data_IF_897424573909
#
_entry.id   IF_897424573909
#
_cell.length_a   1.000
_cell.length_b   1.000
_cell.length_c   1.000
_cell.angle_alpha   90.00
_cell.angle_beta   90.00
_cell.angle_gamma   90.00
#
_symmetry.space_group_name_H-M   'P 1'
#
loop_
_entity.id
_entity.type
_entity.pdbx_description
1 polymer ?
#
# COMPACT_ATOMS: atom_id res chain seq x y z
N UNK A 1 -23.57 10.27 -36.34
CA UNK A 1 -23.00 11.72 -36.38
C UNK A 1 -22.53 12.35 -34.96
N UNK A 2 -20.97 12.62 -34.76
CA UNK A 2 -20.51 13.47 -33.72
C UNK A 2 -21.16 13.68 -32.43
N UNK A 3 -20.23 13.19 -31.50
CA UNK A 3 -20.29 13.68 -30.01
C UNK A 3 -19.41 14.78 -29.98
N UNK A 4 -19.62 15.51 -29.63
CA UNK A 4 -18.96 17.17 -28.73
C UNK A 4 -18.06 16.93 -27.30
N UNK A 5 -17.16 16.65 -27.37
CA UNK A 5 -16.36 16.50 -25.95
C UNK A 5 -15.82 18.02 -25.81
N UNK A 6 -15.90 18.70 -24.75
CA UNK A 6 -15.69 20.06 -24.66
C UNK A 6 -14.44 19.36 -23.73
N UNK A 7 -13.92 19.95 -23.99
CA UNK A 7 -11.80 19.39 -23.54
C UNK A 7 -11.36 20.58 -22.34
N UNK A 8 -11.99 21.20 -21.27
CA UNK A 8 -11.48 22.17 -20.32
C UNK A 8 -10.14 21.82 -20.01
N UNK A 9 -9.31 22.19 -20.96
CA UNK A 9 -7.86 22.16 -20.10
C UNK A 9 -7.90 23.71 -19.54
N UNK A 10 -6.82 23.68 -18.89
CA UNK A 10 -5.80 24.77 -17.72
C UNK A 10 -5.34 25.69 -18.40
N UNK A 11 -5.77 26.70 -19.46
CA UNK A 11 -5.24 27.42 -20.34
C UNK A 11 -5.19 29.04 -19.27
N UNK A 12 -3.92 29.11 -19.60
CA UNK A 12 -3.37 30.81 -18.91
C UNK A 12 -3.37 31.59 -20.41
N UNK A 13 -4.55 32.01 -20.23
CA UNK A 13 -4.32 33.07 -21.77
C UNK A 13 -3.20 34.61 -21.77
N UNK A 14 -2.83 34.32 -22.38
CA UNK A 14 -1.53 35.15 -23.04
C UNK A 14 -2.07 35.90 -24.29
N UNK A 15 -2.32 37.00 -24.16
CA UNK A 15 -2.39 38.06 -25.52
C UNK A 15 -1.14 37.94 -26.65
N UNK A 16 -1.04 38.17 -27.68
CA UNK A 16 -0.45 38.22 -28.76
C UNK A 16 0.29 36.54 -29.04
N UNK A 17 -0.39 35.71 -29.98
CA UNK A 17 -0.36 35.11 -31.22
C UNK A 17 1.19 33.84 -31.05
N UNK A 18 1.31 33.56 -29.86
CA UNK A 18 2.12 32.13 -29.35
C UNK A 18 1.24 30.72 -29.35
N UNK A 19 2.08 30.16 -30.04
CA UNK A 19 1.81 28.45 -29.67
C UNK A 19 1.70 28.26 -28.27
N UNK A 20 0.04 27.77 -28.34
CA UNK A 20 -0.03 27.49 -26.86
C UNK A 20 0.66 26.68 -26.30
N UNK A 21 1.64 26.40 -25.57
CA UNK A 21 2.41 25.55 -25.16
C UNK A 21 1.23 25.15 -24.11
N UNK A 22 0.56 23.92 -24.31
CA UNK A 22 -0.27 23.47 -23.39
C UNK A 22 0.46 22.84 -22.18
N UNK A 23 0.28 23.18 -21.33
CA UNK A 23 1.35 22.98 -19.57
C UNK A 23 0.59 21.01 -19.43
N UNK A 24 2.14 20.29 -19.76
CA UNK A 24 1.24 19.05 -19.68
C UNK A 24 2.51 18.30 -18.47
N UNK A 25 2.14 18.22 -18.07
CA UNK A 25 2.42 16.81 -16.69
C UNK A 25 4.20 16.35 -16.92
N UNK A 26 4.87 16.16 -16.38
CA UNK A 26 6.08 16.34 -16.82
C UNK A 26 6.75 14.68 -16.48
N UNK A 27 5.83 13.87 -16.04
CA UNK A 27 6.28 12.86 -15.45
C UNK A 27 4.89 11.45 -16.57
N UNK A 28 4.24 12.35 -16.89
CA UNK A 28 3.31 11.21 -18.23
C UNK A 28 3.42 11.61 -19.53
N UNK A 29 4.01 12.80 -19.32
CA UNK A 29 3.66 13.48 -20.69
C UNK A 29 2.35 13.71 -21.45
N UNK A 30 1.25 13.75 -20.81
CA UNK A 30 0.23 14.05 -21.19
C UNK A 30 -0.70 12.96 -21.36
N UNK A 31 0.07 11.98 -20.73
CA UNK A 31 -1.13 10.40 -21.07
C UNK A 31 -2.00 10.13 -19.74
N UNK A 32 -1.89 11.11 -18.84
CA UNK A 32 -2.64 10.77 -17.62
C UNK A 32 -3.96 11.19 -18.03
N UNK A 33 -5.40 10.70 -17.07
CA UNK A 33 -6.32 11.32 -17.56
C UNK A 33 -5.88 13.19 -16.72
N UNK A 34 -6.79 13.81 -17.71
CA UNK A 34 -7.14 15.06 -17.32
C UNK A 34 -7.85 15.37 -16.19
N UNK A 35 -8.29 14.76 -15.74
CA UNK A 35 -9.45 15.40 -14.13
C UNK A 35 -8.49 15.37 -13.16
N UNK A 36 -7.36 15.12 -12.97
CA UNK A 36 -6.60 15.59 -11.81
C UNK A 36 -5.71 16.82 -12.34
N UNK A 37 -5.84 17.86 -11.37
CA UNK A 37 -5.14 19.09 -11.72
C UNK A 37 -3.44 19.60 -11.85
N UNK A 38 -2.95 19.74 -12.35
CA UNK A 38 -1.56 20.24 -12.64
C UNK A 38 -1.29 21.12 -11.31
N UNK A 39 -0.24 20.48 -10.94
CA UNK A 39 0.77 21.79 -9.74
C UNK A 39 1.66 21.83 -9.64
N UNK A 40 2.59 22.70 -9.39
CA UNK A 40 3.98 22.83 -8.78
C UNK A 40 4.37 22.78 -7.44
N UNK A 41 4.72 21.73 -6.90
CA UNK A 41 5.29 21.31 -5.54
C UNK A 41 6.52 22.02 -5.60
N UNK A 42 7.47 22.73 -6.23
CA UNK A 42 8.49 23.51 -6.09
C UNK A 42 8.35 25.02 -7.19
N UNK A 43 9.67 25.62 -7.26
CA UNK A 43 9.77 26.61 -8.14
C UNK A 43 10.04 26.19 -9.35
N UNK A 44 10.67 24.99 -9.83
CA UNK A 44 10.86 24.43 -11.07
C UNK A 44 9.30 24.87 -11.85
N UNK A 45 9.61 25.19 -13.46
CA UNK A 45 8.69 25.37 -13.97
C UNK A 45 8.05 23.92 -14.92
N UNK A 46 8.02 23.32 -14.05
CA UNK A 46 7.40 21.42 -14.30
C UNK A 46 6.66 21.36 -13.94
N UNK A 47 5.04 21.46 -14.59
CA UNK A 47 4.23 20.41 -13.44
C UNK A 47 4.11 19.63 -13.73
N UNK A 48 3.05 18.89 -12.72
CA UNK A 48 2.91 17.57 -12.63
C UNK A 48 1.59 17.50 -11.29
N UNK A 49 0.97 16.32 -12.37
CA UNK A 49 -0.09 15.59 -11.27
C UNK A 49 0.92 14.98 -9.54
N UNK A 50 -0.25 14.94 -8.61
CA UNK A 50 -0.18 14.60 -7.98
C UNK A 50 0.24 13.15 -7.70
N UNK A 51 -0.85 12.25 -8.30
CA UNK A 51 -0.33 10.87 -8.51
C UNK A 51 0.95 10.03 -9.23
N UNK A 52 1.16 11.13 -9.87
CA UNK A 52 2.23 10.83 -10.88
C UNK A 52 3.40 11.34 -10.28
N UNK A 53 3.84 12.12 -9.21
CA UNK A 53 4.74 12.67 -8.59
C UNK A 53 4.75 11.68 -7.17
N UNK A 54 4.05 11.18 -6.92
CA UNK A 54 3.75 10.32 -5.93
C UNK A 54 4.02 9.07 -6.21
N UNK A 55 3.73 8.01 -7.35
CA UNK A 55 4.51 7.22 -7.67
C UNK A 55 6.16 7.53 -8.13
N UNK A 56 6.72 8.79 -8.61
CA UNK A 56 7.73 8.50 -8.94
C UNK A 56 8.88 8.54 -7.40
N UNK A 57 8.27 9.16 -6.76
CA UNK A 57 8.72 9.57 -5.59
C UNK A 57 8.91 8.09 -4.59
N UNK A 58 7.61 7.38 -4.80
CA UNK A 58 7.62 5.75 -4.86
C UNK A 58 8.78 4.93 -5.11
N UNK A 59 8.93 4.74 -7.12
CA UNK A 59 9.85 4.58 -7.49
C UNK A 59 11.41 4.99 -6.98
N UNK A 60 11.72 6.03 -6.60
CA UNK A 60 12.89 6.87 -5.87
C UNK A 60 12.97 6.41 -4.21
N UNK A 61 12.04 5.73 -3.56
CA UNK A 61 12.47 5.54 -2.32
C UNK A 61 13.98 4.83 -1.97
N UNK A 62 14.38 5.34 -0.68
CA UNK A 62 15.66 5.36 -0.26
C UNK A 62 16.48 6.18 -1.22
N UNK A 63 16.64 7.09 -1.97
CA UNK A 63 16.79 8.30 -2.39
C UNK A 63 16.84 9.97 -1.84
N UNK A 64 17.27 10.55 -2.58
CA UNK A 64 17.00 11.78 -2.55
C UNK A 64 16.02 12.50 -2.79
N UNK A 65 15.83 11.85 -4.31
CA UNK A 65 14.79 11.87 -5.30
C UNK A 65 13.26 11.98 -4.76
N UNK A 66 13.37 11.04 -3.66
CA UNK A 66 12.10 10.01 -2.88
C UNK A 66 11.61 11.77 -2.26
N UNK A 67 12.29 12.82 -1.66
CA UNK A 67 11.89 13.40 -0.90
C UNK A 67 12.33 14.96 -0.98
N UNK A 68 12.94 15.21 -2.36
CA UNK A 68 13.91 16.41 -2.79
C UNK A 68 13.76 16.65 -4.26
N UNK A 69 13.20 17.34 -4.67
CA UNK A 69 13.22 17.90 -6.28
C UNK A 69 14.53 18.00 -6.39
N UNK A 70 15.08 16.82 -7.67
CA UNK A 70 16.47 16.40 -8.02
C UNK A 70 17.40 18.03 -8.87
N UNK A 71 16.05 18.90 -9.16
CA UNK A 71 16.75 20.19 -9.76
C UNK A 71 16.67 21.45 -9.03
N UNK A 72 15.89 22.08 -8.08
CA UNK A 72 16.32 22.80 -7.01
C UNK A 72 16.20 22.34 -5.36
N UNK A 73 15.93 21.22 -5.25
CA UNK A 73 16.29 20.38 -3.95
C UNK A 73 15.34 20.90 -2.91
N UNK A 74 14.26 21.70 -3.48
CA UNK A 74 13.16 22.12 -2.49
C UNK A 74 12.31 20.60 -2.12
N UNK A 75 12.13 20.46 -0.95
CA UNK A 75 11.32 18.95 0.18
C UNK A 75 10.01 19.21 -0.82
N UNK A 76 9.69 18.04 -1.34
CA UNK A 76 8.80 17.64 -1.83
C UNK A 76 7.35 17.16 -0.90
N UNK A 77 6.43 17.56 -1.00
CA UNK A 77 5.39 16.69 -0.06
C UNK A 77 5.30 15.26 -0.04
N UNK A 78 4.71 15.01 0.98
CA UNK A 78 4.20 13.50 1.49
C UNK A 78 3.88 12.50 0.31
N UNK A 79 3.82 11.45 -0.14
CA UNK A 79 3.34 10.64 -1.11
C UNK A 79 2.22 9.93 -0.44
N UNK A 80 2.53 9.70 0.43
CA UNK A 80 1.81 8.18 1.24
C UNK A 80 0.56 8.63 0.91
N UNK A 81 0.19 10.35 1.63
CA UNK A 81 -1.34 9.55 1.42
C UNK A 81 -2.38 9.98 -0.05
N UNK A 82 -1.85 10.60 -1.12
CA UNK A 82 -2.15 10.20 -2.26
C UNK A 82 -1.66 8.49 -2.58
N UNK A 83 -0.83 7.87 -2.19
CA UNK A 83 -1.17 6.28 -2.48
C UNK A 83 -1.93 5.93 -1.72
N UNK A 84 -1.98 6.15 -0.06
CA UNK A 84 -3.19 5.71 0.67
C UNK A 84 -4.32 5.37 0.10
N UNK A 85 -5.17 4.28 -0.21
CA UNK A 85 -6.87 4.59 -0.73
C UNK A 85 -7.44 4.58 0.83
N UNK A 86 -8.33 5.32 0.67
CA UNK A 86 -9.23 5.53 2.10
C UNK A 86 -9.85 3.97 2.81
N UNK A 87 -8.76 3.50 3.18
CA UNK A 87 -8.73 2.36 3.72
C UNK A 87 -9.22 2.75 5.38
N UNK A 88 -10.23 2.34 6.09
CA UNK A 88 -10.55 2.20 7.74
C UNK A 88 -9.67 1.14 8.03
N UNK A 89 -9.35 0.10 6.86
CA UNK A 89 -9.11 -1.32 7.47
C UNK A 89 -7.51 -0.81 7.41
N UNK A 90 -6.99 -0.32 6.95
CA UNK A 90 -5.60 0.06 6.97
C UNK A 90 -4.66 -0.15 8.26
N UNK A 91 -5.38 0.24 9.05
CA UNK A 91 -4.87 0.60 10.94
C UNK A 91 -4.91 -0.66 11.46
N UNK A 92 -6.13 -1.87 10.84
CA UNK A 92 -6.09 -3.24 11.52
C UNK A 92 -5.34 -4.16 10.32
N UNK A 93 -4.46 -3.80 9.23
CA UNK A 93 -3.88 -4.53 8.60
C UNK A 93 -2.43 -4.71 9.38
N UNK A 94 -1.99 -6.64 9.51
CA UNK A 94 -0.50 -6.97 9.83
C UNK A 94 0.30 -7.02 8.24
N UNK A 95 0.69 -6.30 8.57
CA UNK A 95 1.71 -6.40 7.25
C UNK A 95 2.58 -7.48 7.25
N UNK A 96 2.65 -7.86 6.44
CA UNK A 96 3.95 -9.13 5.89
C UNK A 96 4.35 -9.68 4.72
N UNK A 97 5.74 -9.37 5.00
CA UNK A 97 6.47 -9.77 3.60
C UNK A 97 6.92 -11.42 3.14
N UNK A 98 6.99 -11.84 2.35
CA UNK A 98 7.85 -13.21 1.77
C UNK A 98 8.80 -12.53 1.89
N UNK A 99 10.07 -13.49 2.42
CA UNK A 99 11.38 -13.50 1.95
C UNK A 99 12.12 -14.46 1.66
N UNK A 100 12.54 -14.41 0.46
CA UNK A 100 13.06 -15.44 -0.28
C UNK A 100 14.65 -15.48 -0.03
N UNK A 101 15.44 -16.65 0.68
CA UNK A 101 17.01 -16.67 0.74
C UNK A 101 17.68 -17.57 0.18
N UNK A 102 18.17 -18.59 -0.36
CA UNK A 102 18.80 -19.93 -0.71
C UNK A 102 17.57 -21.03 -1.21
N UNK A 103 16.81 -20.06 -1.74
CA UNK A 103 15.33 -21.20 -2.21
C UNK A 103 14.02 -20.95 -1.18
N UNK A 104 14.41 -21.01 0.09
CA UNK A 104 13.86 -20.75 1.41
C UNK A 104 13.20 -19.08 1.29
N UNK A 105 11.87 -19.62 1.39
CA UNK A 105 10.90 -18.40 1.97
C UNK A 105 10.19 -18.40 3.10
N UNK A 106 10.34 -17.57 3.82
CA UNK A 106 9.80 -16.92 5.39
C UNK A 106 8.97 -16.25 5.04
N UNK A 107 7.81 -16.22 5.76
CA UNK A 107 6.70 -14.78 5.94
C UNK A 107 6.91 -14.45 7.34
N UNK A 108 7.55 -13.01 6.64
CA UNK A 108 8.11 -12.21 8.48
C UNK A 108 6.78 -10.63 8.46
N UNK A 109 6.14 -10.78 9.31
CA UNK A 109 5.82 -9.31 9.71
C UNK A 109 6.57 -8.13 9.96
N UNK A 110 6.13 -7.02 8.95
CA UNK A 110 6.76 -5.91 9.24
C UNK A 110 6.40 -4.78 9.91
N UNK A 111 7.30 -3.80 10.49
CA UNK A 111 7.04 -2.39 11.27
C UNK A 111 7.26 -1.21 10.62
N UNK A 112 6.56 -0.53 10.18
CA UNK A 112 6.85 1.33 10.28
C UNK A 112 7.57 1.83 11.47
N UNK A 113 8.01 2.55 11.24
CA UNK A 113 9.22 3.64 12.13
C UNK A 113 10.36 3.81 12.27
N UNK A 114 11.09 4.07 13.42
CA UNK A 114 12.91 4.18 13.32
C UNK A 114 13.34 2.95 13.75
N UNK A 115 12.91 1.79 14.13
CA UNK A 115 13.43 0.64 14.36
C UNK A 115 13.05 -0.35 13.79
N UNK A 116 11.91 0.00 12.98
CA UNK A 116 11.36 -1.10 12.09
C UNK A 116 12.66 -2.05 11.25
N UNK A 117 12.95 -1.39 10.60
CA UNK A 117 14.25 -1.83 9.74
C UNK A 117 15.38 -2.97 10.67
N UNK A 118 16.06 -2.22 11.05
CA UNK A 118 16.65 -3.12 12.53
C UNK A 118 16.09 -4.11 12.74
N UNK A 119 14.75 -4.32 13.58
CA UNK A 119 14.47 -5.28 13.49
C UNK A 119 14.06 -6.37 12.84
N UNK A 120 13.44 -6.01 11.55
CA UNK A 120 13.31 -6.83 10.22
C UNK A 120 15.02 -7.44 9.70
N UNK A 121 16.12 -6.72 9.67
CA UNK A 121 17.19 -7.70 9.70
C UNK A 121 17.29 -8.44 10.79
N UNK A 122 17.05 -8.34 11.68
CA UNK A 122 17.41 -9.55 12.93
C UNK A 122 16.32 -10.32 12.46
N UNK A 123 15.39 -10.26 12.40
CA UNK A 123 14.70 -11.25 11.92
C UNK A 123 15.21 -11.98 10.80
N UNK A 124 15.30 -11.82 9.87
CA UNK A 124 15.97 -12.33 9.02
C UNK A 124 17.14 -12.62 9.30
N UNK A 125 17.97 -12.26 9.70
CA UNK A 125 19.37 -13.01 9.90
C UNK A 125 19.28 -14.20 10.78
N UNK A 126 18.36 -14.27 11.82
CA UNK A 126 17.77 -15.30 13.07
C UNK A 126 17.59 -16.64 12.00
N UNK A 127 15.99 -15.82 11.35
CA UNK A 127 15.33 -17.17 10.37
C UNK A 127 16.43 -17.77 9.29
N UNK A 128 17.30 -17.15 8.68
CA UNK A 128 18.07 -17.40 7.64
C UNK A 128 19.67 -18.00 7.99
N UNK A 129 19.62 -18.16 9.35
CA UNK A 129 21.48 -18.39 10.02
C UNK A 129 22.17 -17.57 9.42
N UNK A 130 21.87 -16.19 9.14
CA UNK A 130 23.10 -15.39 8.38
C UNK A 130 23.95 -14.60 9.39
N UNK A 131 24.99 -14.65 9.52
CA UNK A 131 25.94 -14.34 10.21
C UNK A 131 26.17 -12.76 9.90
N UNK A 132 26.45 -12.04 10.77
CA UNK A 132 27.08 -10.22 10.94
C UNK A 132 28.01 -10.26 10.20
N UNK A 133 29.10 -11.16 9.84
CA UNK A 133 29.82 -10.68 8.54
C UNK A 133 29.34 -10.79 7.40
N UNK A 134 28.28 -10.92 6.96
CA UNK A 134 27.53 -11.13 5.64
C UNK A 134 27.27 -9.27 5.07
N UNK A 135 27.63 -8.77 4.06
CA UNK A 135 26.76 -7.56 3.74
C UNK A 135 25.10 -7.99 3.46
N UNK A 136 24.36 -7.72 3.59
CA UNK A 136 23.07 -7.90 3.40
C UNK A 136 22.66 -7.07 2.59
N UNK A 137 22.43 -7.12 1.16
CA UNK A 137 21.61 -6.54 0.14
C UNK A 137 20.52 -7.07 0.33
N UNK A 138 19.39 -5.56 0.47
CA UNK A 138 17.64 -6.18 -0.22
C UNK A 138 17.08 -5.66 -1.00
N UNK A 139 16.34 -6.41 -1.42
CA UNK A 139 15.39 -5.69 -2.27
C UNK A 139 13.83 -6.41 -2.10
N UNK A 140 12.89 -5.18 -2.78
CA UNK A 140 11.78 -5.42 -2.17
C UNK A 140 10.94 -5.56 -3.33
N UNK A 141 9.94 -6.89 -3.67
CA UNK A 141 9.36 -6.16 -4.79
C UNK A 141 8.21 -6.20 -4.49
N UNK A 142 7.54 -5.03 -4.65
CA UNK A 142 6.04 -4.64 -4.94
C UNK A 142 5.51 -4.80 -6.03
N UNK A 143 3.95 -3.76 -5.33
CA UNK A 143 2.70 -3.43 -6.70
C UNK A 143 2.84 -1.96 -6.58
N UNK A 144 2.77 -1.41 -7.25
CA UNK A 144 2.38 0.02 -7.35
C UNK A 144 1.40 0.27 -6.91
N UNK A 145 0.72 1.23 -5.70
CA UNK A 145 -0.56 1.09 -5.71
C UNK A 145 -2.01 1.56 -6.36
N UNK A 146 -1.55 1.98 -7.57
CA UNK A 146 -2.34 3.14 -8.36
C UNK A 146 -2.67 1.98 -9.58
N UNK A 147 -1.51 1.32 -10.51
CA UNK A 147 -1.22 0.63 -11.60
C UNK A 147 -1.37 -0.79 -11.16
N UNK A 148 -0.78 -1.13 -9.99
CA UNK A 148 -0.99 -2.68 -9.42
C UNK A 148 0.34 -3.44 -10.61
N UNK A 149 1.12 -2.64 -11.18
CA UNK A 149 2.56 -3.19 -11.80
C UNK A 149 3.69 -3.59 -10.83
N UNK A 150 4.26 -4.47 -11.05
CA UNK A 150 5.21 -4.67 -10.31
C UNK A 150 6.53 -3.55 -10.52
N UNK A 151 6.58 -3.49 -9.06
CA UNK A 151 8.11 -2.58 -9.13
C UNK A 151 9.00 -3.10 -7.94
N UNK A 152 10.62 -2.76 -8.14
CA UNK A 152 11.79 -3.17 -7.47
C UNK A 152 12.14 -1.95 -6.89
N UNK A 153 12.00 -2.26 -5.39
CA UNK A 153 12.58 -1.34 -4.47
C UNK A 153 14.01 -1.70 -3.87
N UNK A 154 15.00 -0.85 -3.86
CA UNK A 154 16.63 -1.31 -3.28
C UNK A 154 17.08 -1.16 -2.42
N UNK A 155 17.82 -1.72 -1.15
CA UNK A 155 18.07 -0.80 0.13
C UNK A 155 17.77 -0.70 1.16
N UNK A 156 18.26 -0.34 2.04
CA UNK A 156 17.97 -0.32 3.30
C UNK A 156 17.05 1.01 3.67
N UNK A 157 17.34 2.16 2.45
CA UNK A 157 16.36 3.43 2.24
C UNK A 157 14.77 3.37 1.82
N UNK A 158 15.33 2.35 0.99
CA UNK A 158 13.44 1.67 0.85
C UNK A 158 12.31 0.88 1.57
N UNK A 159 13.00 0.80 2.51
CA UNK A 159 11.94 0.16 3.59
C UNK A 159 11.05 0.32 3.70
N UNK A 160 10.50 1.70 4.41
CA UNK A 160 9.57 1.87 4.71
C UNK A 160 8.40 2.38 3.54
N UNK A 161 9.20 2.39 2.24
CA UNK A 161 8.18 2.50 1.13
C UNK A 161 7.47 0.81 0.49
N UNK A 162 8.54 0.12 0.98
CA UNK A 162 8.47 -1.23 0.59
C UNK A 162 6.89 -1.78 2.12
N UNK A 163 7.01 -1.39 3.56
CA UNK A 163 6.63 -1.39 4.43
C UNK A 163 4.80 -1.09 4.21
N UNK A 164 4.86 0.27 3.19
CA UNK A 164 3.80 1.12 3.13
C UNK A 164 3.27 0.00 2.09
N UNK A 165 3.60 -0.22 0.99
CA UNK A 165 2.77 -1.21 -0.17
C UNK A 165 2.73 -2.50 0.24
N UNK A 166 3.39 -2.95 1.54
CA UNK A 166 2.77 -4.41 2.30
C UNK A 166 1.38 -4.17 3.07
N UNK A 167 1.27 -2.23 3.41
CA UNK A 167 -0.08 -2.26 4.35
C UNK A 167 -1.12 -2.57 3.64
N UNK A 168 -0.91 -1.29 2.24
CA UNK A 168 -1.95 -1.68 1.30
C UNK A 168 -2.47 -2.97 0.72
N UNK A 169 -1.39 -3.77 0.52
CA UNK A 169 -1.52 -5.13 -0.08
C UNK A 169 -2.57 -5.99 0.83
N UNK A 170 -1.95 -5.96 2.61
CA UNK A 170 -2.55 -6.41 3.29
C UNK A 170 -4.00 -6.01 4.16
N UNK A 171 -4.31 -4.67 3.41
CA UNK A 171 -5.64 -3.95 3.57
C UNK A 171 -6.45 -4.39 2.09
N UNK A 172 -6.06 -4.19 1.38
CA UNK A 172 -6.60 -4.88 0.29
C UNK A 172 -7.05 -6.39 0.28
N UNK A 173 -6.21 -7.30 1.17
CA UNK A 173 -6.61 -8.46 1.02
C UNK A 173 -7.82 -8.85 2.34
N UNK A 174 -7.99 -7.84 3.26
CA UNK A 174 -8.77 -8.13 4.15
C UNK A 174 -10.39 -7.58 3.01
N UNK A 175 -10.27 -6.66 2.93
CA UNK A 175 -11.30 -6.23 2.06
C UNK A 175 -11.90 -7.01 1.21
N UNK A 176 -11.35 -7.65 0.45
CA UNK A 176 -11.30 -8.70 -0.50
C UNK A 176 -12.12 -9.86 -0.21
N UNK A 177 -11.35 -10.67 1.31
CA UNK A 177 -11.92 -11.35 2.10
C UNK A 177 -13.54 -11.22 2.36
N UNK A 178 -13.53 -9.80 3.16
CA UNK A 178 -15.08 -9.82 3.86
C UNK A 178 -16.18 -9.72 2.93
N UNK A 179 -15.94 -9.20 1.18
CA UNK A 179 -16.46 -9.24 0.12
C UNK A 179 -17.24 -10.62 -0.27
N UNK A 180 -16.25 -11.41 -0.21
CA UNK A 180 -16.40 -12.70 -0.20
C UNK A 180 -17.11 -13.76 0.77
N UNK A 181 -17.08 -13.32 2.41
CA UNK A 181 -18.07 -13.94 3.36
C UNK A 181 -19.44 -13.17 2.94
N UNK A 182 -19.68 -12.11 2.47
CA UNK A 182 -21.07 -11.45 2.27
C UNK A 182 -21.54 -11.97 0.99
N UNK A 183 -20.64 -12.40 0.18
CA UNK A 183 -21.43 -13.34 -0.80
C UNK A 183 -21.80 -14.75 -0.78
N UNK A 184 -21.53 -15.47 0.36
CA UNK A 184 -22.08 -16.51 0.71
C UNK A 184 -23.56 -16.56 0.50
N UNK A 185 -24.86 -17.00 0.05
CA UNK A 185 -25.58 -17.41 0.88
C UNK A 185 -26.17 -18.54 1.86
N UNK A 186 -26.51 -17.96 2.66
CA UNK A 186 -27.33 -19.09 3.89
C UNK A 186 -28.24 -19.80 3.36
N UNK A 187 -27.42 -20.90 2.44
CA UNK A 187 -27.87 -22.49 2.16
C UNK A 187 -28.14 -23.36 3.69
N UNK A 188 -29.45 -22.66 3.75
CA UNK A 188 -30.12 -23.82 4.82
C UNK A 188 -29.94 -23.96 6.01
N UNK A 189 -30.70 -23.25 6.81
CA UNK A 189 -30.97 -24.14 7.81
C UNK A 189 -33.24 -24.15 7.99
N UNK A 190 -33.19 -25.28 6.92
CA UNK A 190 -34.70 -26.20 7.20
C UNK A 190 -34.98 -26.22 8.65
N UNK A 191 -35.92 -25.41 9.44
CA UNK A 191 -36.72 -26.18 10.47
C UNK A 191 -36.92 -27.73 10.53
N UNK A 192 -36.62 -28.29 11.15
CA UNK A 192 -37.76 -28.85 12.47
C UNK A 192 -37.78 -28.56 13.52
N UNK A 193 -39.16 -27.95 13.99
CA UNK A 193 -39.63 -27.77 15.30
C UNK A 193 -39.22 -28.94 16.20
N UNK A 194 -38.97 -28.91 17.33
CA UNK A 194 -39.44 -29.67 18.85
C UNK A 194 -38.98 -28.86 19.54
N UNK A 195 -40.08 -29.21 20.33
CA UNK A 195 -40.32 -28.56 22.04
C UNK A 195 -39.15 -29.07 22.90
N UNK A 196 -38.89 -28.58 24.09
CA UNK A 196 -39.37 -28.86 25.31
C UNK A 196 -38.08 -27.98 26.59
N UNK A 197 -38.81 -27.29 27.77
CA UNK A 197 -38.49 -27.18 28.72
C UNK A 197 -37.08 -25.68 29.44
N UNK A 198 -37.60 -24.39 29.88
CA UNK A 198 -37.53 -24.31 30.64
C UNK A 198 -36.77 -23.94 31.68
N UNK A 199 -36.01 -23.13 32.21
CA UNK A 199 -35.54 -22.52 33.45
C UNK A 199 -34.48 -21.72 33.53
N UNK A 200 -34.66 -20.21 34.12
CA UNK A 200 -33.88 -19.31 34.45
C UNK A 200 -33.73 -19.23 35.88
N UNK A 201 -32.89 -18.76 36.85
CA UNK A 201 -32.28 -17.61 36.79
C UNK A 201 -31.31 -16.73 37.13
N UNK A 202 -30.39 -15.70 36.43
CA UNK A 202 -29.99 -14.36 36.88
C UNK A 202 -28.88 -14.75 37.78
N UNK A 203 -27.11 -14.07 37.04
CA UNK A 203 -26.52 -13.42 38.15
C UNK A 203 -25.08 -12.06 37.27
N UNK A 204 -25.07 -11.66 37.10
CA UNK A 204 -23.46 -10.73 36.53
C UNK A 204 -23.30 -9.73 37.66
N UNK A 205 -22.25 -9.63 37.24
CA UNK A 205 -21.08 -9.47 36.46
C UNK A 205 -19.43 -9.20 37.43
N UNK A 206 -18.39 -9.67 36.51
CA UNK A 206 -17.19 -8.72 36.52
C UNK A 206 -15.96 -9.63 36.44
N UNK A 207 -14.85 -9.16 35.40
CA UNK A 207 -13.18 -9.13 35.58
C UNK A 207 -13.07 -10.20 34.48
N UNK A 208 -12.67 -9.84 33.39
CA UNK A 208 -11.37 -9.32 32.56
C UNK A 208 -10.59 -10.69 32.76
N UNK A 209 -10.08 -10.59 31.46
CA UNK A 209 -9.00 -11.02 30.88
C UNK A 209 -8.86 -11.41 29.23
N UNK A 210 -8.07 -10.60 28.59
CA UNK A 210 -7.66 -11.42 27.53
C UNK A 210 -7.87 -11.26 26.20
N UNK A 211 -8.56 -10.39 25.44
CA UNK A 211 -8.52 -10.20 23.49
C UNK A 211 -7.03 -10.54 23.30
N UNK A 212 -6.72 -11.75 23.08
CA UNK A 212 -5.31 -11.94 21.98
C UNK A 212 -6.14 -11.75 20.55
N UNK A 213 -5.73 -10.14 20.29
CA UNK A 213 -6.50 -9.94 18.29
C UNK A 213 -5.32 -11.23 17.75
N UNK A 214 -5.49 -12.44 18.18
CA UNK A 214 -5.02 -13.23 17.00
C UNK A 214 -5.19 -12.51 15.56
N UNK A 215 -3.75 -12.12 15.14
CA UNK A 215 -4.18 -11.66 13.53
C UNK A 215 -4.38 -13.58 12.56
N UNK A 216 -5.52 -13.07 12.31
CA UNK A 216 -6.11 -14.85 11.46
C UNK A 216 -5.24 -15.79 10.77
N UNK A 217 -3.75 -15.62 10.57
CA UNK A 217 -2.92 -16.02 9.88
C UNK A 217 -1.86 -18.10 10.10
N UNK A 218 -2.47 -17.85 11.09
CA UNK A 218 -1.83 -19.50 11.93
C UNK A 218 -2.77 -20.38 11.10
N UNK A 219 -3.66 -20.29 10.23
CA UNK A 219 -4.38 -21.85 9.93
C UNK A 219 -4.17 -22.12 8.20
N UNK A 220 -3.33 -20.83 7.86
CA UNK A 220 -2.87 -21.42 6.41
C UNK A 220 -1.79 -22.19 5.74
N UNK A 221 -1.03 -21.86 7.16
CA UNK A 221 0.50 -22.90 6.56
C UNK A 221 0.56 -24.64 6.04
N UNK A 222 -0.39 -25.16 5.71
CA UNK A 222 -0.94 -26.64 5.09
C UNK A 222 -1.35 -27.06 4.25
N UNK A 223 -0.44 -26.76 2.97
CA UNK A 223 -1.43 -27.22 1.42
C UNK A 223 0.06 -27.01 0.66
N UNK A 224 1.08 -27.63 0.83
CA UNK A 224 2.64 -28.33 0.20
C UNK A 224 1.81 -29.17 -0.52
N UNK A 225 1.26 -29.37 -1.52
CA UNK A 225 1.01 -30.09 -2.24
C UNK A 225 1.56 -30.00 -4.26
N UNK A 226 2.20 -29.88 -4.49
CA UNK A 226 2.65 -30.50 -5.85
C UNK A 226 3.99 -30.62 -6.07
#
# INVERSE_FOLDING_TARGET
MARGDGSAGNTRTLADGQISQTEVCWVCLGEGTDLEPLSYPCKCPRPVHGACLARWQLHSAGSREEVACRFCSAVLPDWKPVLTPPLDDAAAACPTMSVTFNGQVHHVRVKGGPNGYSEFVRDIQSIFGITAEHDMQLAFDCADPITGQAMKLNGAGAYQAAVHCATISAAKRIRMWQQQQRRQPSSGLSSPAASSQIETPSTPPRHSQGTINHCFWDDFADHTLA
#
